data_IF_222330937583
#
_entry.id   IF_222330937583
#
_cell.length_a   1.000
_cell.length_b   1.000
_cell.length_c   1.000
_cell.angle_alpha   90.00
_cell.angle_beta   90.00
_cell.angle_gamma   90.00
#
_symmetry.space_group_name_H-M   'P 1'
#
loop_
_entity.id
_entity.type
_entity.pdbx_description
1 polymer ?
#
# COMPACT_ATOMS: atom_id res chain seq x y z
N UNK A 1 1.86 12.25 -8.65
CA UNK A 1 2.11 11.08 -9.71
C UNK A 1 1.45 11.78 -10.91
N UNK A 2 1.97 11.80 -11.83
CA UNK A 2 1.40 11.78 -13.32
C UNK A 2 0.95 10.97 -13.59
N UNK A 3 -0.12 10.04 -13.19
CA UNK A 3 -0.61 9.01 -13.83
C UNK A 3 -0.94 8.96 -15.39
N UNK A 4 -0.38 8.42 -16.24
CA UNK A 4 -0.87 8.14 -17.61
C UNK A 4 -1.19 7.04 -17.89
N UNK A 5 -1.94 6.36 -17.36
CA UNK A 5 -2.79 5.34 -17.92
C UNK A 5 -3.37 5.59 -19.07
N UNK A 6 -3.45 4.92 -20.30
CA UNK A 6 -4.28 5.16 -21.05
C UNK A 6 -5.64 5.17 -20.45
N UNK A 7 -6.89 5.87 -20.43
CA UNK A 7 -7.71 5.81 -19.85
C UNK A 7 -8.24 5.88 -18.22
N UNK A 8 -7.36 6.31 -17.20
CA UNK A 8 -7.58 6.84 -16.43
C UNK A 8 -7.34 8.45 -15.90
N UNK A 9 -8.36 9.02 -15.00
CA UNK A 9 -8.43 10.56 -14.31
C UNK A 9 -6.57 10.44 -14.03
N UNK A 10 -5.80 11.96 -14.24
CA UNK A 10 -5.26 12.36 -12.80
C UNK A 10 -5.28 12.03 -11.16
N UNK A 11 -4.14 11.93 -10.70
CA UNK A 11 -4.36 11.86 -9.85
C UNK A 11 -3.43 11.68 -9.10
N UNK A 12 -3.21 12.40 -7.65
CA UNK A 12 -2.65 12.36 -6.62
C UNK A 12 -1.44 13.07 -7.38
N UNK A 13 -1.41 14.22 -8.31
CA UNK A 13 -0.51 15.35 -9.27
C UNK A 13 0.85 15.71 -8.11
N UNK A 14 1.82 15.52 -8.06
CA UNK A 14 2.86 16.29 -7.54
C UNK A 14 2.58 17.99 -7.18
N UNK A 15 2.27 18.08 -5.58
CA UNK A 15 2.31 19.54 -4.97
C UNK A 15 0.61 19.79 -5.43
N UNK A 16 -0.09 19.19 -5.49
CA UNK A 16 -1.65 19.26 -5.93
C UNK A 16 -2.63 19.27 -4.60
N UNK A 17 -3.32 19.68 -4.93
CA UNK A 17 -4.51 19.52 -3.58
C UNK A 17 -5.16 17.79 -3.56
N UNK A 18 -4.94 17.39 -4.79
CA UNK A 18 -5.51 15.76 -4.42
C UNK A 18 -4.13 14.89 -4.35
N UNK A 19 -2.74 15.16 -4.07
CA UNK A 19 -1.97 14.51 -3.65
C UNK A 19 -1.87 14.77 -1.89
N UNK A 20 -2.58 15.39 -1.47
CA UNK A 20 -2.43 15.94 -0.03
C UNK A 20 -3.39 14.63 1.10
N UNK A 21 -2.66 13.95 2.04
CA UNK A 21 -3.20 13.50 2.97
C UNK A 21 -5.11 13.63 3.50
N UNK A 22 -6.04 12.97 3.30
CA UNK A 22 -7.14 13.42 3.94
C UNK A 22 -6.88 13.85 5.31
N UNK A 23 -8.02 15.11 4.94
CA UNK A 23 -8.14 15.83 6.60
C UNK A 23 -8.25 15.39 7.65
N UNK A 24 -9.16 14.41 7.57
CA UNK A 24 -9.82 13.24 8.77
C UNK A 24 -8.51 12.59 9.29
N UNK A 25 -7.37 12.21 8.31
CA UNK A 25 -6.29 11.23 8.79
C UNK A 25 -5.79 12.10 9.91
N UNK A 26 -5.29 11.60 11.22
CA UNK A 26 -4.83 12.13 12.46
C UNK A 26 -3.26 11.99 12.22
N UNK A 27 -2.61 13.16 11.89
CA UNK A 27 -1.00 13.14 10.88
C UNK A 27 0.43 13.04 12.36
N UNK A 28 -0.66 13.54 13.66
CA UNK A 28 -0.08 13.39 14.92
C UNK A 28 0.77 11.95 15.35
N UNK A 29 0.06 10.77 14.38
CA UNK A 29 0.60 9.41 14.58
C UNK A 29 1.74 9.29 13.63
N UNK A 30 2.04 9.74 12.50
CA UNK A 30 3.12 9.51 11.49
C UNK A 30 4.19 9.77 11.73
N UNK A 31 4.92 8.85 11.70
CA UNK A 31 6.81 9.18 12.40
C UNK A 31 7.52 8.92 11.01
N UNK A 32 7.08 8.84 9.60
CA UNK A 32 7.46 8.57 8.30
C UNK A 32 6.58 8.61 7.12
N UNK A 33 6.62 9.53 6.34
CA UNK A 33 5.75 9.91 5.17
C UNK A 33 6.79 9.01 3.69
N UNK A 34 6.53 8.11 3.03
CA UNK A 34 7.16 7.74 2.05
C UNK A 34 6.12 7.86 0.59
N UNK A 35 6.98 8.56 -0.30
CA UNK A 35 6.78 9.20 -1.21
C UNK A 35 7.30 7.84 -2.67
N UNK A 36 5.87 7.69 -3.09
CA UNK A 36 6.10 6.51 -4.69
C UNK A 36 5.47 7.40 -5.67
N UNK A 37 5.85 6.55 -6.84
CA UNK A 37 5.30 6.65 -8.50
C UNK A 37 5.36 8.11 -8.61
N UNK A 38 7.05 8.53 -8.44
CA UNK A 38 7.54 10.01 -8.52
C UNK A 38 8.04 10.14 -10.77
N UNK A 39 8.87 8.75 -10.53
CA UNK A 39 9.27 8.57 -12.11
C UNK A 39 8.26 8.72 -13.41
N UNK A 40 8.40 9.48 -14.01
CA UNK A 40 7.10 9.31 -15.43
C UNK A 40 7.63 8.13 -15.53
N UNK A 41 8.37 7.73 -16.22
CA UNK A 41 8.79 6.79 -17.32
C UNK A 41 7.72 5.51 -16.36
N UNK A 42 8.11 5.29 -15.36
CA UNK A 42 7.44 4.08 -14.40
C UNK A 42 6.27 4.44 -13.12
N UNK A 43 5.25 3.82 -13.31
CA UNK A 43 4.34 3.72 -12.08
C UNK A 43 5.03 2.82 -10.95
N UNK A 44 4.52 3.17 -9.76
CA UNK A 44 4.79 2.30 -8.58
C UNK A 44 3.71 2.16 -7.49
N UNK A 45 3.02 0.59 -7.67
CA UNK A 45 1.78 0.62 -6.75
C UNK A 45 2.33 0.13 -5.20
N UNK A 46 3.09 -0.52 -5.26
CA UNK A 46 3.89 -1.08 -3.74
C UNK A 46 4.74 0.17 -3.07
N UNK A 47 4.41 -0.20 -1.95
CA UNK A 47 4.95 1.61 -1.11
C UNK A 47 6.78 0.56 -1.28
N UNK A 48 7.26 -0.04 -1.44
CA UNK A 48 8.60 -0.97 -1.26
C UNK A 48 9.00 -0.58 -2.72
N UNK A 49 8.79 -0.57 -4.17
CA UNK A 49 9.37 -0.68 -5.15
C UNK A 49 8.46 -0.23 -6.46
N UNK A 50 9.08 0.17 -7.28
CA UNK A 50 8.23 0.11 -8.66
C UNK A 50 7.59 -0.75 -9.40
N UNK A 51 7.10 -0.21 -10.25
CA UNK A 51 5.87 -1.64 -10.67
C UNK A 51 7.08 -2.80 -11.82
N UNK A 52 8.44 -2.25 -12.01
CA UNK A 52 9.52 -2.89 -12.84
C UNK A 52 10.40 -3.47 -11.72
N UNK A 53 10.22 -3.58 -10.44
CA UNK A 53 10.80 -3.64 -9.15
C UNK A 53 12.72 -2.91 -9.92
N UNK A 54 12.62 -1.53 -10.58
CA UNK A 54 14.02 -1.23 -10.97
C UNK A 54 14.61 -0.18 -9.95
N UNK A 55 13.71 0.40 -9.22
CA UNK A 55 13.87 0.86 -7.73
C UNK A 55 13.12 0.78 -7.05
N UNK A 56 14.34 1.01 -5.47
CA UNK A 56 13.08 0.59 -3.70
C UNK A 56 13.05 1.80 -3.67
N UNK A 57 12.45 1.91 -2.78
CA UNK A 57 11.79 3.46 -2.06
C UNK A 57 12.77 2.94 -0.70
N UNK A 58 12.56 4.37 -0.23
CA UNK A 58 13.62 4.19 1.15
C UNK A 58 12.88 3.46 2.67
N UNK A 59 11.67 2.82 2.64
CA UNK A 59 10.56 2.45 3.48
C UNK A 59 11.79 1.37 3.78
N UNK A 60 12.03 -0.34 3.10
CA UNK A 60 12.39 -0.96 3.56
C UNK A 60 13.45 -0.77 4.60
N UNK A 61 15.01 -0.15 4.02
CA UNK A 61 15.88 0.55 4.79
C UNK A 61 15.53 1.22 5.78
N UNK A 62 14.48 1.87 6.07
CA UNK A 62 13.88 2.79 7.25
C UNK A 62 13.53 1.45 8.61
N UNK A 63 12.16 0.63 7.17
CA UNK A 63 12.33 -0.37 8.47
C UNK A 63 12.78 -1.23 9.29
N UNK A 64 14.17 -1.47 8.39
CA UNK A 64 15.14 -2.13 8.63
C UNK A 64 16.38 -1.50 10.33
N UNK A 65 16.16 -0.03 10.20
CA UNK A 65 17.05 0.48 11.21
C UNK A 65 16.28 0.76 12.22
N UNK A 66 14.83 0.52 11.91
CA UNK A 66 13.95 0.98 13.32
C UNK A 66 14.21 -0.55 13.71
N UNK A 67 14.32 -1.63 13.31
CA UNK A 67 14.42 -3.01 13.66
C UNK A 67 13.12 -3.47 13.62
N UNK A 68 12.01 -3.17 12.66
CA UNK A 68 10.75 -3.48 12.37
C UNK A 68 10.77 -5.06 11.74
N UNK A 69 9.89 -5.99 11.91
CA UNK A 69 9.64 -7.26 11.48
C UNK A 69 8.60 -7.29 11.27
N UNK A 70 7.58 -7.12 11.56
CA UNK A 70 6.06 -7.16 11.31
C UNK A 70 4.94 -5.97 11.18
N UNK A 71 4.28 -6.12 9.92
CA UNK A 71 3.83 -4.79 9.64
C UNK A 71 1.84 -5.20 9.29
N UNK A 72 1.72 -4.34 9.49
CA UNK A 72 0.11 -3.74 9.74
C UNK A 72 -0.50 -3.16 8.49
N UNK A 73 -0.79 -3.54 7.87
CA UNK A 73 -1.48 -2.98 6.76
C UNK A 73 -2.58 -2.55 6.28
N UNK A 74 -3.10 -1.55 5.93
CA UNK A 74 -4.50 -1.32 5.45
C UNK A 74 -4.08 0.55 4.66
N UNK A 75 -5.59 0.32 4.09
CA UNK A 75 -6.01 2.00 3.39
C UNK A 75 -6.42 1.36 1.50
N UNK A 76 -5.84 2.18 1.00
CA UNK A 76 -6.56 2.56 -0.55
C UNK A 76 -5.04 2.14 -1.28
N UNK A 77 -5.78 1.40 -2.32
CA UNK A 77 -6.41 0.48 -3.02
C UNK A 77 -6.53 -0.80 -2.75
N UNK A 78 -7.12 -1.73 -1.91
CA UNK A 78 -7.14 -3.46 -2.04
C UNK A 78 -6.84 -3.77 -3.04
N UNK A 79 -6.99 -3.71 -4.42
CA UNK A 79 -6.64 -4.51 -5.29
C UNK A 79 -5.66 -3.79 -6.37
N UNK A 80 -4.84 -2.88 -5.52
CA UNK A 80 -3.04 -2.16 -6.54
C UNK A 80 -2.44 -1.98 -5.17
N UNK A 81 -2.48 -0.97 -4.22
CA UNK A 81 -1.55 -0.04 -3.51
C UNK A 81 -1.47 -1.40 -2.47
N UNK A 82 -2.44 -1.16 -1.54
CA UNK A 82 -2.50 -1.90 -0.49
C UNK A 82 -1.71 -3.38 -1.28
N UNK A 83 -2.39 -4.36 -2.09
CA UNK A 83 -2.01 -5.31 -2.75
C UNK A 83 -0.43 -5.66 -2.86
N UNK A 84 -0.15 -5.12 -3.55
CA UNK A 84 1.32 -4.67 -3.98
C UNK A 84 2.30 -4.37 -3.02
N UNK A 85 2.13 -3.49 -1.86
CA UNK A 85 2.88 -3.42 -0.37
C UNK A 85 2.84 -4.45 0.16
N UNK A 86 1.60 -5.57 -0.03
CA UNK A 86 1.72 -6.48 1.43
C UNK A 86 2.50 -7.50 0.40
N UNK A 87 2.35 -7.85 -0.52
CA UNK A 87 3.43 -8.98 -1.48
C UNK A 87 4.92 -9.33 -1.64
N UNK A 88 5.24 -7.25 -2.00
CA UNK A 88 6.49 -7.07 -1.32
C UNK A 88 6.91 -7.23 -0.22
N UNK A 89 6.45 -6.50 0.67
CA UNK A 89 6.54 -7.22 2.32
C UNK A 89 6.87 -8.39 2.64
N UNK A 90 5.86 -9.44 1.92
CA UNK A 90 6.14 -10.79 2.52
C UNK A 90 7.20 -11.34 1.65
N UNK A 91 7.60 -11.18 0.47
CA UNK A 91 8.89 -11.50 -0.34
C UNK A 91 10.28 -11.10 0.02
N UNK A 92 9.95 -9.64 0.97
CA UNK A 92 11.04 -9.21 2.11
C UNK A 92 11.39 -9.64 3.01
N UNK A 93 10.28 -10.82 3.45
CA UNK A 93 10.47 -11.57 4.88
C UNK A 93 10.06 -10.87 6.31
N UNK A 94 9.07 -9.61 5.41
CA UNK A 94 8.04 -8.80 6.80
C UNK A 94 6.87 -10.40 6.98
N UNK A 95 6.15 -10.14 8.48
CA UNK A 95 5.27 -10.52 8.44
C UNK A 95 4.29 -9.44 8.33
N UNK A 96 3.38 -9.96 8.00
CA UNK A 96 1.82 -9.12 7.44
C UNK A 96 0.77 -9.26 7.85
N UNK A 97 0.06 -8.58 8.65
CA UNK A 97 -1.39 -8.99 8.85
C UNK A 97 -1.75 -7.25 7.90
N UNK A 98 -3.21 -7.62 7.24
CA UNK A 98 -3.75 -6.85 6.39
C UNK A 98 -5.07 -6.75 7.24
N UNK A 99 -5.42 -5.84 7.61
CA UNK A 99 -6.64 -4.90 8.29
C UNK A 99 -7.65 -4.64 7.21
N UNK A 100 -8.79 -6.33 7.21
CA UNK A 100 -9.62 -6.10 5.75
C UNK A 100 -10.62 -5.04 5.52
N UNK A 101 -11.44 -4.71 6.62
CA UNK A 101 -12.15 -3.55 7.20
C UNK A 101 -11.88 -2.38 7.39
N UNK A 102 -10.40 -2.04 7.21
CA UNK A 102 -9.73 -0.84 7.17
C UNK A 102 -9.77 -0.62 5.74
N UNK A 103 -9.51 -1.52 4.41
CA UNK A 103 -9.40 -1.17 3.00
C UNK A 103 -10.28 -1.18 2.15
N UNK A 104 -10.53 -0.33 1.06
CA UNK A 104 -11.52 -0.18 0.43
C UNK A 104 -10.47 -0.44 -0.96
N UNK A 105 -11.14 -1.21 -2.05
CA UNK A 105 -10.62 -1.41 -3.36
C UNK A 105 -10.80 -0.47 -4.26
N UNK A 106 -10.48 -0.36 -5.96
CA UNK A 106 -11.21 0.69 -6.73
C UNK A 106 -12.09 -0.36 -7.26
N UNK A 107 -11.74 -1.40 -7.64
CA UNK A 107 -12.96 -2.87 -7.96
C UNK A 107 -13.38 -2.40 -9.37
N UNK A 108 -12.36 -2.25 -10.43
CA UNK A 108 -12.16 -1.61 -11.65
C UNK A 108 -13.13 -3.10 -12.77
N UNK A 109 -12.86 -4.29 -12.23
CA UNK A 109 -14.09 -5.33 -12.30
C UNK A 109 -14.19 -6.22 -10.85
N UNK A 110 -15.65 -6.35 -11.32
CA UNK A 110 -16.07 -7.64 -9.73
C UNK A 110 -15.62 -8.05 -9.21
N UNK A 111 -15.41 -7.91 -7.88
CA UNK A 111 -14.53 -8.82 -7.11
C UNK A 111 -13.02 -8.84 -6.77
N UNK A 112 -12.78 -7.70 -7.21
CA UNK A 112 -11.10 -7.77 -7.37
C UNK A 112 -10.41 -7.19 -6.15
N UNK A 113 -11.22 -6.56 -5.12
CA UNK A 113 -10.85 -6.63 -3.88
C UNK A 113 -10.58 -7.78 -3.08
N UNK A 114 -11.64 -8.99 -3.42
CA UNK A 114 -11.88 -10.09 -2.83
C UNK A 114 -10.51 -10.96 -2.99
N UNK A 115 -10.34 -11.00 -4.42
CA UNK A 115 -10.02 -12.20 -5.52
C UNK A 115 -8.02 -11.26 -4.71
N UNK A 116 -7.83 -10.10 -4.79
CA UNK A 116 -6.50 -9.23 -3.81
C UNK A 116 -6.34 -9.82 -2.51
N UNK A 117 -7.22 -9.98 -1.67
CA UNK A 117 -7.44 -10.31 -0.27
C UNK A 117 -7.05 -11.84 -0.79
N UNK A 118 -7.31 -12.64 -0.99
CA UNK A 118 -7.04 -14.24 -1.36
C UNK A 118 -5.39 -14.45 -1.80
N UNK A 119 -5.15 -13.58 -2.75
CA UNK A 119 -3.68 -14.03 -3.04
C UNK A 119 -2.90 -13.28 -1.89
N UNK A 120 -3.06 -12.14 -1.43
CA UNK A 120 -1.99 -11.95 -0.27
C UNK A 120 -2.33 -12.77 0.78
N UNK A 121 -3.28 -13.53 1.05
CA UNK A 121 -3.81 -14.65 2.34
C UNK A 121 -2.69 -15.94 1.31
N UNK A 122 -2.88 -16.12 0.50
CA UNK A 122 -1.95 -17.65 -0.12
C UNK A 122 -0.71 -17.02 -0.03
N UNK A 123 -0.35 -15.90 -0.70
CA UNK A 123 1.26 -15.56 0.03
C UNK A 123 2.08 -15.77 1.08
N UNK A 124 1.13 -15.82 2.22
CA UNK A 124 1.64 -15.63 3.89
C UNK A 124 0.99 -14.54 4.61
N UNK A 125 -0.04 -13.47 4.31
CA UNK A 125 -0.55 -12.46 4.54
C UNK A 125 -2.02 -12.92 5.83
N UNK A 126 -2.08 -12.74 7.49
CA UNK A 126 -2.96 -12.80 7.83
C UNK A 126 -3.74 -11.84 7.73
N UNK A 127 -4.98 -12.19 7.43
CA UNK A 127 -6.01 -11.47 7.32
C UNK A 127 -7.18 -11.55 8.45
N UNK A 128 -7.42 -9.71 9.25
CA UNK A 128 -8.34 -9.46 10.07
C UNK A 128 -9.13 -8.91 10.05
N UNK A 129 -9.94 -8.30 10.81
CA UNK A 129 -10.91 -7.12 11.13
C UNK A 129 -10.28 -6.60 12.10
N UNK A 130 -10.41 -4.91 12.11
CA UNK A 130 -10.14 -4.09 13.25
C UNK A 130 -10.54 -4.66 14.37
N UNK A 131 -11.89 -5.00 14.58
CA UNK A 131 -11.59 -5.53 16.20
C UNK A 131 -11.07 -6.51 16.24
N UNK A 132 -11.12 -7.84 15.22
CA UNK A 132 -10.19 -9.10 15.64
C UNK A 132 -8.85 -8.35 16.39
N UNK A 133 -7.90 -7.95 15.17
CA UNK A 133 -6.65 -7.05 15.83
C UNK A 133 -6.79 -6.68 17.14
N UNK A 134 -7.27 -5.46 17.38
CA UNK A 134 -7.43 -5.16 18.52
C UNK A 134 -7.65 -5.87 19.98
N UNK A 135 -8.67 -7.06 19.53
CA UNK A 135 -8.72 -8.19 21.15
C UNK A 135 -7.67 -8.86 21.62
N UNK A 136 -6.40 -8.58 20.82
CA UNK A 136 -5.10 -9.96 20.88
C UNK A 136 -4.21 -9.09 22.68
#
# INVERSE_FOLDING_TARGET
MDWHKPGGPDHCVQNSEGAKLHPLLKASGIDKIVYKGQNPAIDSYSAFFDNGHRQQTELDAWLHEQGIRSLVVLGLATDFCVKFTVLDALKLGYEVTVITDGCRGVNLRPQSSLEAFQEMAVEGATLMTFADFTCQ
#
